data_IF_403587847018
#
_entry.id   IF_403587847018
#
_cell.length_a   1.000
_cell.length_b   1.000
_cell.length_c   1.000
_cell.angle_alpha   90.00
_cell.angle_beta   90.00
_cell.angle_gamma   90.00
#
_symmetry.space_group_name_H-M   'P 1'
#
loop_
_entity.id
_entity.type
_entity.pdbx_description
1 polymer ?
#
# COMPACT_ATOMS: atom_id res chain seq x y z
N UNK A 1 8.33 -13.92 -10.50
CA UNK A 1 8.77 -12.72 -9.79
C UNK A 1 9.31 -12.53 -8.38
N UNK A 2 8.77 -13.73 -7.48
CA UNK A 2 9.15 -13.78 -5.84
C UNK A 2 10.83 -14.22 -6.01
N UNK A 3 11.36 -15.02 -6.77
CA UNK A 3 12.55 -15.37 -7.32
C UNK A 3 13.66 -13.72 -7.62
N UNK A 4 12.89 -13.29 -8.66
CA UNK A 4 13.82 -12.05 -9.35
C UNK A 4 13.72 -11.15 -8.12
N UNK A 5 13.22 -11.15 -7.19
CA UNK A 5 13.04 -10.16 -5.81
C UNK A 5 13.78 -10.87 -5.00
N UNK A 6 14.47 -11.92 -4.76
CA UNK A 6 15.73 -12.48 -4.27
C UNK A 6 16.90 -11.91 -4.88
N UNK A 7 17.00 -12.78 -6.34
CA UNK A 7 18.03 -12.36 -6.88
C UNK A 7 18.46 -10.75 -7.14
N UNK A 8 17.61 -10.30 -7.23
CA UNK A 8 18.05 -8.26 -7.39
C UNK A 8 18.41 -8.30 -5.48
N UNK A 9 17.75 -8.37 -4.93
CA UNK A 9 17.97 -8.05 -3.55
C UNK A 9 19.95 -8.88 -3.17
N UNK A 10 19.75 -9.60 -3.54
CA UNK A 10 20.85 -10.39 -3.20
C UNK A 10 22.12 -9.16 -3.96
N UNK A 11 22.20 -9.19 -5.19
CA UNK A 11 22.81 -8.29 -5.99
C UNK A 11 23.12 -6.76 -5.79
N UNK A 12 21.98 -6.01 -4.65
CA UNK A 12 21.83 -5.06 -3.97
C UNK A 12 22.37 -4.86 -2.98
N UNK A 13 23.15 -6.29 -2.58
CA UNK A 13 23.95 -6.48 -0.76
C UNK A 13 24.72 -5.88 -0.83
N UNK A 14 24.95 -4.69 -0.43
CA UNK A 14 26.19 -3.98 0.08
C UNK A 14 26.38 -2.77 -1.42
N UNK A 15 25.70 -2.81 -1.98
CA UNK A 15 25.45 -1.16 -2.86
C UNK A 15 24.65 -0.08 -2.33
N UNK A 16 25.60 0.63 -2.21
CA UNK A 16 24.95 2.57 -2.53
C UNK A 16 24.67 2.70 -3.32
N UNK A 17 25.24 2.90 -4.55
CA UNK A 17 24.81 3.61 -5.87
C UNK A 17 23.60 3.11 -6.47
N UNK A 18 23.14 2.13 -6.43
CA UNK A 18 21.62 1.90 -6.91
C UNK A 18 20.38 1.67 -5.90
N UNK A 19 19.59 2.52 -6.28
CA UNK A 19 18.38 2.33 -5.48
C UNK A 19 17.36 1.87 -6.13
N UNK A 20 16.90 0.90 -5.23
CA UNK A 20 15.38 0.20 -6.50
C UNK A 20 14.27 0.17 -5.61
N UNK A 21 13.16 1.49 -6.23
CA UNK A 21 12.31 1.62 -5.35
C UNK A 21 11.26 0.99 -4.41
N UNK A 22 11.12 -0.33 -5.38
CA UNK A 22 9.91 -1.03 -4.65
C UNK A 22 11.01 -1.52 -3.29
N UNK A 23 12.03 -1.65 -3.41
CA UNK A 23 12.82 -2.01 -1.69
C UNK A 23 12.76 -0.55 -0.45
N UNK A 24 12.23 0.64 -1.41
CA UNK A 24 12.33 2.03 -0.85
C UNK A 24 10.99 1.91 0.15
N UNK A 25 11.37 1.29 1.57
CA UNK A 25 9.73 0.99 2.51
C UNK A 25 10.26 1.21 3.48
N UNK A 26 9.44 2.56 4.17
CA UNK A 26 9.84 3.39 5.60
C UNK A 26 9.37 1.87 6.33
N UNK A 27 10.19 1.47 7.10
CA UNK A 27 10.22 0.33 8.32
C UNK A 27 10.23 1.31 9.64
N UNK A 28 10.78 2.34 9.73
CA UNK A 28 10.79 3.36 10.69
C UNK A 28 9.73 3.83 11.50
N UNK A 29 8.76 4.19 10.49
CA UNK A 29 7.77 5.41 10.96
C UNK A 29 6.83 4.56 10.40
N UNK A 30 6.76 4.21 8.28
CA UNK A 30 5.99 4.11 8.17
C UNK A 30 4.64 5.24 7.75
N UNK A 31 3.45 4.61 6.64
CA UNK A 31 2.20 5.96 6.57
C UNK A 31 1.51 5.78 7.78
N UNK A 32 0.37 6.88 7.79
CA UNK A 32 -0.20 7.21 9.23
C UNK A 32 -1.03 6.13 9.26
N UNK A 33 -1.53 6.12 10.03
CA UNK A 33 -2.48 4.61 11.23
C UNK A 33 -3.25 3.86 9.48
N UNK A 34 -4.26 5.17 9.55
CA UNK A 34 -5.52 5.33 8.19
C UNK A 34 -5.37 4.55 7.12
N UNK A 35 -3.97 5.60 6.26
CA UNK A 35 -3.04 4.28 4.75
C UNK A 35 -2.72 2.84 5.25
N UNK A 36 -2.77 2.57 6.41
CA UNK A 36 -2.24 1.75 7.24
C UNK A 36 -3.73 0.27 6.73
N UNK A 37 -4.26 1.18 7.52
CA UNK A 37 -5.70 0.41 7.39
C UNK A 37 -6.40 0.08 5.92
N UNK A 38 -6.35 1.15 4.94
CA UNK A 38 -7.28 0.84 3.97
C UNK A 38 -6.52 1.38 2.86
N UNK A 39 -5.29 1.37 2.77
CA UNK A 39 -4.03 1.55 1.28
C UNK A 39 -4.64 3.16 0.87
N UNK A 40 -4.84 3.32 -0.49
CA UNK A 40 -4.98 4.42 -1.62
C UNK A 40 -6.68 5.36 -1.30
N UNK A 41 -7.46 4.92 -0.47
CA UNK A 41 -8.70 4.96 -0.18
C UNK A 41 -9.34 5.30 -1.50
N UNK A 42 -9.39 4.70 -2.07
CA UNK A 42 -10.15 4.89 -3.51
C UNK A 42 -11.70 4.87 -3.30
N UNK A 43 -12.92 5.14 -4.17
CA UNK A 43 -13.75 5.65 -3.61
C UNK A 43 -14.60 6.19 -2.14
N UNK A 44 -13.88 6.80 -1.87
CA UNK A 44 -14.15 7.40 -0.71
C UNK A 44 -13.18 8.81 0.25
N UNK A 45 -11.97 8.23 -0.14
CA UNK A 45 -11.17 9.18 0.01
C UNK A 45 -10.41 10.33 -1.51
N UNK A 46 -10.39 9.79 -2.64
CA UNK A 46 -10.42 10.20 -3.81
C UNK A 46 -11.46 9.61 -4.66
N UNK A 47 -11.64 10.18 -5.55
CA UNK A 47 -12.52 9.77 -7.32
C UNK A 47 -11.85 10.26 -8.32
N UNK A 48 -11.98 8.81 -9.47
CA UNK A 48 -11.83 9.09 -10.88
C UNK A 48 -12.99 10.43 -11.88
N UNK A 49 -12.77 11.27 -12.30
CA UNK A 49 -13.46 11.59 -13.09
C UNK A 49 -13.86 12.01 -14.59
N UNK A 50 -14.27 11.49 -15.13
CA UNK A 50 -14.35 11.38 -16.63
C UNK A 50 -14.85 12.54 -17.52
N UNK A 51 -13.79 13.03 -18.55
CA UNK A 51 -14.42 14.40 -19.41
C UNK A 51 -16.03 14.47 -19.59
N UNK A 52 -16.64 13.56 -20.10
CA UNK A 52 -17.73 13.64 -19.42
C UNK A 52 -19.05 13.43 -18.13
N UNK A 53 -18.05 13.87 -17.47
CA UNK A 53 -18.16 14.11 -15.31
C UNK A 53 -18.63 12.82 -15.08
N UNK A 54 -18.55 11.66 -15.40
CA UNK A 54 -18.73 10.65 -14.66
C UNK A 54 -17.59 10.13 -13.78
N UNK A 55 -18.68 9.98 -12.50
CA UNK A 55 -17.50 9.62 -11.31
C UNK A 55 -17.59 8.10 -11.17
N UNK A 56 -15.55 7.65 -10.83
CA UNK A 56 -15.55 6.40 -10.66
C UNK A 56 -14.89 6.28 -9.58
N UNK A 57 -14.80 5.03 -8.82
CA UNK A 57 -13.90 5.08 -7.19
C UNK A 57 -12.39 5.08 -7.55
N UNK A 58 -12.06 4.83 -8.74
CA UNK A 58 -10.34 5.52 -9.21
C UNK A 58 -10.17 5.32 -10.94
N UNK A 59 -9.45 5.86 -11.36
CA UNK A 59 -8.92 5.48 -13.20
C UNK A 59 -9.36 4.30 -13.06
N UNK A 60 -8.93 2.85 -12.57
CA UNK A 60 -8.92 1.47 -13.13
C UNK A 60 -10.77 0.69 -12.99
N UNK A 61 -11.02 1.54 -12.29
CA UNK A 61 -12.76 1.37 -12.78
C UNK A 61 -13.84 2.11 -13.80
N UNK A 62 -12.85 3.17 -14.20
CA UNK A 62 -13.33 4.05 -15.44
C UNK A 62 -13.89 2.63 -16.80
N UNK A 63 -15.03 2.90 -16.99
CA UNK A 63 -15.80 2.34 -18.13
C UNK A 63 -16.80 0.88 -16.89
N UNK A 64 -16.28 0.77 -16.01
CA UNK A 64 -17.24 -0.48 -15.31
C UNK A 64 -18.45 0.63 -15.36
N UNK A 65 -19.97 -0.04 -15.04
CA UNK A 65 -20.89 0.81 -15.27
C UNK A 65 -21.78 0.34 -13.88
N UNK A 66 -21.22 -1.07 -13.76
CA UNK A 66 -22.00 -1.17 -11.86
C UNK A 66 -21.04 -0.46 -10.93
N UNK A 67 -19.87 0.26 -11.44
CA UNK A 67 -19.57 0.86 -10.25
C UNK A 67 -18.97 2.29 -10.55
N UNK A 68 -19.91 3.19 -11.75
CA UNK A 68 -20.69 4.32 -12.01
C UNK A 68 -21.19 4.80 -10.50
N UNK A 69 -20.52 5.79 -9.64
CA UNK A 69 -20.84 6.86 -8.70
C UNK A 69 -21.65 7.50 -8.72
N UNK A 70 -21.99 8.39 -10.10
CA UNK A 70 -22.73 9.31 -10.73
C UNK A 70 -21.88 10.36 -11.45
N UNK A 71 -22.44 11.88 -11.33
CA UNK A 71 -21.95 12.70 -12.22
C UNK A 71 -21.78 13.72 -11.92
N UNK A 72 -20.65 14.24 -12.12
CA UNK A 72 -20.37 16.03 -11.56
C UNK A 72 -21.63 16.83 -12.53
N UNK A 73 -21.99 16.98 -13.67
CA UNK A 73 -22.99 18.05 -14.08
C UNK A 73 -24.29 17.87 -13.34
N UNK A 74 -24.36 16.80 -13.31
CA UNK A 74 -25.95 16.66 -12.35
C UNK A 74 -26.08 16.19 -10.78
N UNK A 75 -25.10 16.33 -10.35
CA UNK A 75 -24.72 16.38 -9.12
C UNK A 75 -25.07 14.79 -8.50
N UNK A 76 -25.07 13.97 -9.29
CA UNK A 76 -25.69 12.69 -8.42
C UNK A 76 -24.54 11.92 -7.97
N UNK A 77 -24.33 11.22 -6.88
CA UNK A 77 -23.50 10.67 -5.75
C UNK A 77 -24.04 9.48 -5.21
N UNK A 78 -23.72 7.82 -5.73
CA UNK A 78 -23.94 6.64 -5.00
C UNK A 78 -23.14 6.67 -3.94
N UNK A 79 -23.59 6.93 -2.52
CA UNK A 79 -22.87 6.80 -1.48
C UNK A 79 -22.98 5.50 -1.15
N UNK A 80 -23.84 4.22 -1.27
CA UNK A 80 -23.56 2.88 -1.52
C UNK A 80 -22.41 2.23 -1.83
N UNK A 81 -22.27 2.66 -3.43
CA UNK A 81 -21.03 2.33 -3.80
C UNK A 81 -19.14 2.80 -3.12
N UNK A 82 -19.23 4.27 -2.57
CA UNK A 82 -18.60 4.67 -1.99
C UNK A 82 -18.30 4.10 -0.30
N UNK A 83 -19.79 3.82 -0.02
CA UNK A 83 -19.97 2.99 1.23
C UNK A 83 -19.46 1.55 1.04
N UNK A 84 -19.36 0.82 0.08
CA UNK A 84 -18.65 -0.49 0.02
C UNK A 84 -17.26 -0.39 -0.44
N UNK A 85 -16.73 0.42 -0.57
CA UNK A 85 -14.85 1.13 -0.85
C UNK A 85 -14.61 1.17 1.04
N UNK A 86 -15.52 2.41 1.45
CA UNK A 86 -15.13 2.60 2.54
C UNK A 86 -14.90 1.31 3.86
N UNK A 87 -15.44 0.42 3.51
CA UNK A 87 -15.82 -1.11 4.36
C UNK A 87 -14.33 -1.88 3.75
N UNK A 88 -13.94 -1.89 3.21
CA UNK A 88 -12.70 -2.36 2.96
C UNK A 88 -11.33 -1.80 3.31
N UNK A 89 -10.63 -2.62 4.39
CA UNK A 89 -9.67 -2.81 4.87
C UNK A 89 -8.95 -3.97 5.61
N UNK A 90 -7.83 -3.81 6.10
CA UNK A 90 -7.41 -5.48 6.46
C UNK A 90 -7.33 -5.96 7.38
N UNK A 91 -9.00 -5.45 8.20
CA UNK A 91 -9.78 -6.04 9.07
C UNK A 91 -10.90 -7.14 8.99
N UNK A 92 -11.34 -6.23 7.33
CA UNK A 92 -12.62 -6.66 6.85
C UNK A 92 -12.24 -7.97 5.83
N UNK A 93 -10.83 -7.87 5.71
CA UNK A 93 -10.65 -8.93 4.50
C UNK A 93 -10.23 -9.67 5.01
N UNK A 94 -10.31 -10.88 5.06
CA UNK A 94 -10.04 -12.00 5.75
C UNK A 94 -8.44 -12.44 5.54
N UNK A 95 -8.27 -12.62 4.17
CA UNK A 95 -6.56 -12.58 4.24
C UNK A 95 -5.75 -12.12 4.79
N UNK A 96 -5.92 -10.72 5.09
CA UNK A 96 -5.24 -9.83 5.96
C UNK A 96 -5.04 -9.90 6.99
N UNK A 97 -6.14 -10.26 7.85
CA UNK A 97 -6.13 -10.26 9.37
C UNK A 97 -4.91 -10.77 9.96
N UNK A 98 -4.71 -11.86 9.14
CA UNK A 98 -3.63 -13.14 10.35
C UNK A 98 -1.92 -12.76 9.28
N UNK A 99 -2.12 -11.40 8.38
CA UNK A 99 -1.13 -11.42 7.49
C UNK A 99 -0.16 -10.56 8.71
N UNK A 100 1.15 -10.99 8.47
CA UNK A 100 2.35 -10.25 8.70
C UNK A 100 2.37 -8.82 8.18
N UNK A 101 2.54 -9.15 6.75
CA UNK A 101 2.66 -7.80 6.39
C UNK A 101 1.57 -6.48 5.86
N UNK A 102 0.30 -6.85 6.71
CA UNK A 102 -1.07 -6.12 6.55
C UNK A 102 -0.61 -4.79 6.52
N UNK A 103 0.25 -3.97 7.68
CA UNK A 103 0.44 -2.93 7.83
C UNK A 103 0.68 -1.93 6.83
N UNK A 104 1.94 -2.68 6.27
CA UNK A 104 2.74 -2.16 5.11
C UNK A 104 1.87 -2.31 3.41
N UNK A 105 1.43 -3.65 3.53
CA UNK A 105 0.61 -3.64 1.96
C UNK A 105 -0.56 -3.01 2.14
N UNK A 106 -1.75 -2.60 3.37
CA UNK A 106 -2.95 -2.05 3.52
C UNK A 106 -3.98 -2.70 3.01
N UNK A 107 -3.70 -4.06 2.36
CA UNK A 107 -4.77 -4.85 2.18
C UNK A 107 -5.16 -4.91 0.52
N UNK A 108 -4.01 -4.24 -0.17
CA UNK A 108 -3.41 -4.34 -1.59
C UNK A 108 -4.13 -3.72 -2.57
N UNK A 109 -4.74 -3.71 -4.06
CA UNK A 109 -5.56 -2.54 -4.29
C UNK A 109 -6.98 -3.84 -4.77
N UNK A 110 -7.84 -2.52 -4.77
CA UNK A 110 -9.20 -3.19 -4.78
C UNK A 110 -9.78 -3.58 -6.47
N UNK A 111 -8.86 -2.38 -7.35
CA UNK A 111 -9.31 -2.98 -8.77
C UNK A 111 -8.45 -4.23 -9.06
N UNK A 112 -7.52 -4.59 -8.64
CA UNK A 112 -6.56 -5.93 -8.86
C UNK A 112 -7.07 -6.81 -8.00
N UNK A 113 -8.24 -6.49 -7.22
CA UNK A 113 -8.86 -7.73 -6.42
C UNK A 113 -10.14 -8.17 -7.24
N UNK A 114 -10.79 -7.14 -7.84
CA UNK A 114 -11.89 -7.35 -9.24
C UNK A 114 -11.53 -8.21 -9.71
N UNK A 115 -10.53 -7.28 -10.48
CA UNK A 115 -9.87 -7.93 -11.62
C UNK A 115 -9.50 -9.94 -11.81
N UNK A 116 -9.03 -9.91 -10.65
CA UNK A 116 -8.48 -11.40 -10.46
C UNK A 116 -9.87 -12.41 -9.90
N UNK A 117 -10.56 -11.83 -9.36
CA UNK A 117 -11.56 -12.54 -7.76
C UNK A 117 -13.00 -12.13 -8.82
N UNK A 118 -13.24 -11.03 -9.35
CA UNK A 118 -14.71 -10.20 -9.02
C UNK A 118 -15.13 -9.60 -8.40
N UNK A 119 -14.57 -9.67 -7.48
CA UNK A 119 -14.49 -8.84 -6.20
C UNK A 119 -14.05 -8.11 -5.32
N UNK A 120 -14.22 -7.14 -5.32
CA UNK A 120 -13.07 -6.22 -4.17
C UNK A 120 -12.85 -6.36 -3.20
N UNK A 121 -13.45 -7.08 -2.25
CA UNK A 121 -13.52 -7.26 -0.86
C UNK A 121 -12.27 -8.73 -0.81
N UNK A 122 -12.14 -9.47 -2.13
CA UNK A 122 -10.99 -10.67 -2.00
C UNK A 122 -9.46 -10.42 -2.19
N UNK A 123 -8.92 -10.55 -1.80
CA UNK A 123 -7.12 -10.25 -1.68
C UNK A 123 -6.58 -10.94 -2.87
N UNK A 124 -6.19 -10.48 -4.38
CA UNK A 124 -5.29 -11.27 -4.94
C UNK A 124 -4.62 -11.49 -4.77
N UNK A 125 -4.12 -13.11 -4.57
CA UNK A 125 -3.17 -14.07 -3.57
C UNK A 125 -1.65 -13.90 -4.51
N UNK A 126 -1.68 -14.07 -5.90
CA UNK A 126 -0.41 -12.99 -6.60
C UNK A 126 -0.07 -12.00 -6.16
N UNK A 127 -0.66 -10.90 -5.47
CA UNK A 127 -0.28 -9.58 -5.84
C UNK A 127 0.33 -9.77 -4.04
N UNK A 128 -0.52 -10.43 -3.44
CA UNK A 128 -0.03 -10.35 -1.52
C UNK A 128 1.36 -11.53 -1.64
N UNK A 129 1.57 -12.43 -2.66
CA UNK A 129 2.81 -13.56 -2.19
C UNK A 129 3.73 -12.57 -3.29
N UNK A 130 4.03 -11.56 -4.03
CA UNK A 130 4.92 -10.64 -4.70
C UNK A 130 5.04 -9.74 -3.14
N UNK A 131 4.13 -9.22 -2.57
CA UNK A 131 4.09 -7.54 -1.34
C UNK A 131 4.97 -8.47 -0.28
N UNK A 132 4.66 -9.39 0.16
CA UNK A 132 5.65 -10.59 1.19
C UNK A 132 7.02 -10.71 0.89
N UNK A 133 6.89 -11.06 -0.19
CA UNK A 133 8.22 -11.32 -1.05
C UNK A 133 9.49 -9.92 -1.20
N UNK A 134 8.61 -8.60 -1.54
CA UNK A 134 9.41 -7.22 -1.93
C UNK A 134 9.79 -6.72 -0.46
N UNK A 135 8.65 -7.07 0.63
CA UNK A 135 9.23 -6.40 1.80
C UNK A 135 10.36 -7.64 2.78
N UNK A 136 10.11 -8.92 2.47
CA UNK A 136 11.13 -9.48 3.16
C UNK A 136 12.69 -9.52 2.59
N UNK A 137 12.68 -8.40 0.98
CA UNK A 137 13.62 -8.25 0.53
C UNK A 137 14.16 -6.98 1.02
N UNK A 138 13.15 -6.20 1.34
CA UNK A 138 13.29 -4.50 1.76
C UNK A 138 14.15 -4.63 3.06
N UNK A 139 13.42 -5.36 3.74
CA UNK A 139 13.87 -5.89 5.50
C UNK A 139 15.43 -6.30 5.42
N UNK A 140 15.54 -7.51 4.75
CA UNK A 140 16.93 -7.78 4.33
C UNK A 140 18.00 -7.33 4.13
N UNK A 141 17.68 -6.41 3.08
CA UNK A 141 18.63 -5.20 2.79
C UNK A 141 18.50 -4.05 3.92
N UNK A 142 17.95 -3.37 4.54
CA UNK A 142 17.93 -2.44 5.59
C UNK A 142 18.70 -3.07 6.86
N UNK A 143 18.72 -4.64 7.23
CA UNK A 143 19.20 -5.18 8.38
C UNK A 143 20.82 -5.34 8.44
N UNK A 144 20.95 -5.61 6.59
CA UNK A 144 22.35 -5.59 6.53
C UNK A 144 23.14 -4.34 5.83
N UNK A 145 22.88 -3.36 6.08
CA UNK A 145 23.20 -1.72 5.66
C UNK A 145 23.46 -1.38 7.38
N UNK A 146 22.23 -1.35 8.02
CA UNK A 146 22.69 -1.13 10.00
C UNK A 146 23.88 -2.16 10.11
N UNK A 147 23.65 -3.69 10.04
CA UNK A 147 24.91 -4.65 10.88
C UNK A 147 26.25 -3.95 9.84
N UNK A 148 26.94 -3.06 8.60
CA UNK A 148 27.94 -2.76 8.40
C UNK A 148 27.76 -1.31 8.70
N UNK A 149 27.25 -0.66 9.16
CA UNK A 149 26.86 0.73 9.68
C UNK A 149 27.54 0.97 10.90
N UNK A 150 27.18 -0.38 12.03
CA UNK A 150 28.10 -0.63 13.50
C UNK A 150 29.19 -0.63 13.63
N UNK A 151 30.31 -1.21 11.97
CA UNK A 151 31.64 -1.27 12.14
C UNK A 151 32.49 0.42 12.71
N UNK A 152 31.63 1.09 11.67
CA UNK A 152 32.42 2.70 11.78
C UNK A 152 31.78 3.86 12.75
N UNK A 153 31.13 3.34 13.93
CA UNK A 153 30.37 4.75 14.50
C UNK A 153 29.88 4.07 16.38
N UNK A 154 31.17 4.00 16.68
CA UNK A 154 31.04 3.94 18.64
C UNK A 154 31.03 5.36 18.75
N UNK A 155 30.34 6.54 18.52
CA UNK A 155 29.99 7.43 18.84
C UNK A 155 28.70 8.78 18.16
N UNK A 156 27.55 8.37 18.76
CA UNK A 156 26.84 9.88 18.26
C UNK A 156 25.35 9.22 19.34
N UNK A 157 25.14 10.06 20.41
CA UNK A 157 24.46 10.73 20.96
C UNK A 157 23.03 10.24 20.60
N UNK A 158 22.30 10.05 21.97
CA UNK A 158 21.09 10.44 21.88
C UNK A 158 20.54 11.82 22.04
N UNK A 159 19.45 11.48 21.00
CA UNK A 159 18.56 12.86 20.77
C UNK A 159 17.31 12.56 21.09
N UNK A 160 16.26 13.00 21.74
CA UNK A 160 15.77 12.68 22.25
C UNK A 160 14.70 12.86 21.07
N UNK A 161 13.40 12.17 21.23
CA UNK A 161 11.93 12.64 19.86
C UNK A 161 10.73 13.55 20.89
N UNK A 162 11.14 14.80 20.51
CA UNK A 162 10.12 15.67 21.14
C UNK A 162 9.56 16.28 19.47
N UNK A 163 9.02 15.82 19.00
CA UNK A 163 7.56 16.02 18.17
C UNK A 163 6.61 15.63 17.48
N UNK A 164 6.04 15.04 18.58
CA UNK A 164 4.58 14.65 17.92
C UNK A 164 3.26 15.62 19.05
N UNK A 165 3.06 16.79 18.40
CA UNK A 165 2.03 17.74 18.74
C UNK A 165 1.11 17.23 17.98
N UNK A 166 0.40 16.21 17.98
CA UNK A 166 -0.90 15.91 17.50
C UNK A 166 -2.22 14.89 18.05
N UNK A 167 -2.44 15.08 18.84
CA UNK A 167 -3.84 14.54 19.48
C UNK A 167 -4.68 15.39 19.99
N UNK A 168 -5.29 16.55 19.10
CA UNK A 168 -6.83 16.48 20.20
C UNK A 168 -7.69 16.20 19.08
#
# INVERSE_FOLDING_TARGET
VEAEYEKLARELMGRKDVNFFHFNVDLAQGPCVIKRLRGCGAGCEYVAITPDGDIYPCHQFVGKEEYRMGNVFDGSFDMGISGQFAKQNIYTRPACRECWARFYCSGGCSASNLLVNGDISLSNEVACKMERKRLECAIALKAIAAGMGETENTSRNNTECNQCGFCQ
#
